data_IF_897853341305
#
_entry.id   IF_897853341305
#
_cell.length_a   1.000
_cell.length_b   1.000
_cell.length_c   1.000
_cell.angle_alpha   90.00
_cell.angle_beta   90.00
_cell.angle_gamma   90.00
#
_symmetry.space_group_name_H-M   'P 1'
#
loop_
_entity.id
_entity.type
_entity.pdbx_description
1 polymer ?
#
# COMPACT_ATOMS: atom_id res chain seq x y z
N UNK A 1 -21.43 18.02 -14.79
CA UNK A 1 -21.11 17.26 -13.35
C UNK A 1 -20.59 15.51 -14.22
N UNK A 2 -20.92 15.33 -14.33
CA UNK A 2 -20.71 13.79 -15.19
C UNK A 2 -18.55 13.93 -15.36
N UNK A 3 -18.17 14.94 -15.51
CA UNK A 3 -16.72 14.35 -15.84
C UNK A 3 -15.79 14.61 -15.00
N UNK A 4 -16.29 15.24 -13.69
CA UNK A 4 -15.58 15.30 -12.22
C UNK A 4 -15.74 13.76 -11.50
N UNK A 5 -16.82 12.75 -11.79
CA UNK A 5 -16.80 11.55 -11.37
C UNK A 5 -15.66 10.65 -12.34
N UNK A 6 -15.85 10.76 -13.42
CA UNK A 6 -14.90 10.00 -13.85
C UNK A 6 -13.33 10.12 -13.91
N UNK A 7 -13.02 11.13 -13.68
CA UNK A 7 -11.86 11.76 -13.28
C UNK A 7 -11.51 11.00 -11.81
N UNK A 8 -12.30 11.07 -11.09
CA UNK A 8 -12.11 10.62 -9.60
C UNK A 8 -12.10 9.31 -9.15
N UNK A 9 -12.51 8.56 -10.28
CA UNK A 9 -12.50 7.51 -10.76
C UNK A 9 -11.97 6.62 -11.24
N UNK A 10 -11.04 7.53 -12.47
CA UNK A 10 -9.55 6.99 -12.98
C UNK A 10 -8.71 7.44 -11.81
N UNK A 11 -8.45 8.02 -11.47
CA UNK A 11 -7.41 8.30 -10.41
C UNK A 11 -7.05 7.45 -9.28
N UNK A 12 -8.94 7.21 -8.57
CA UNK A 12 -9.30 6.14 -7.37
C UNK A 12 -8.52 5.01 -7.95
N UNK A 13 -8.95 4.10 -9.30
CA UNK A 13 -8.38 3.08 -9.82
C UNK A 13 -6.77 3.22 -9.77
N UNK A 14 -6.00 4.06 -10.35
CA UNK A 14 -4.75 4.16 -10.33
C UNK A 14 -4.33 3.78 -8.53
N UNK A 15 -4.48 4.29 -7.59
CA UNK A 15 -4.83 4.58 -6.54
C UNK A 15 -4.40 3.15 -5.75
N UNK A 16 -5.14 2.18 -6.25
CA UNK A 16 -5.69 0.72 -6.26
C UNK A 16 -4.45 -0.14 -6.60
N UNK A 17 -4.40 0.22 -7.82
CA UNK A 17 -3.26 -0.59 -8.46
C UNK A 17 -2.07 -0.60 -8.17
N UNK A 18 -1.66 0.88 -7.92
CA UNK A 18 -0.23 1.84 -7.08
C UNK A 18 0.06 0.85 -5.38
N UNK A 19 -1.34 0.81 -4.95
CA UNK A 19 -1.13 -0.04 -3.67
C UNK A 19 -0.77 -1.35 -3.79
N UNK A 20 -1.73 -2.11 -4.36
CA UNK A 20 -1.68 -3.39 -4.92
C UNK A 20 -0.22 -3.52 -5.30
N UNK A 21 0.48 -3.10 -6.40
CA UNK A 21 1.79 -2.94 -7.09
C UNK A 21 3.31 -3.44 -5.96
N UNK A 22 2.61 -2.21 -5.25
CA UNK A 22 4.01 -1.75 -4.55
C UNK A 22 3.87 -2.87 -3.31
N UNK A 23 2.81 -3.45 -2.61
CA UNK A 23 2.52 -4.20 -1.48
C UNK A 23 3.19 -5.42 -2.26
N UNK A 24 2.97 -5.80 -3.47
CA UNK A 24 2.98 -7.57 -4.06
C UNK A 24 5.36 -7.22 -4.22
N UNK A 25 5.43 -6.08 -4.35
CA UNK A 25 7.00 -6.06 -4.60
C UNK A 25 6.91 -5.96 -3.40
N UNK A 26 6.95 -5.60 -2.12
CA UNK A 26 7.19 -5.27 -0.88
C UNK A 26 7.40 -6.49 -0.15
N UNK A 27 6.01 -7.86 -0.56
CA UNK A 27 6.55 -8.85 0.14
C UNK A 27 7.28 -9.59 0.01
N UNK A 28 8.21 -9.63 -1.41
CA UNK A 28 9.31 -10.52 -2.13
C UNK A 28 10.61 -10.19 -1.16
N UNK A 29 10.78 -9.01 -0.64
CA UNK A 29 11.90 -8.52 0.02
C UNK A 29 11.82 -9.42 1.48
N UNK A 30 12.15 -10.68 1.63
CA UNK A 30 12.19 -11.76 2.62
C UNK A 30 13.74 -11.75 3.01
N UNK A 31 14.12 -12.38 4.07
CA UNK A 31 15.43 -12.36 4.21
C UNK A 31 15.46 -13.96 3.62
N UNK A 32 17.12 -13.84 2.66
CA UNK A 32 17.12 -15.13 1.78
C UNK A 32 17.07 -16.48 2.23
N UNK A 33 18.39 -16.71 3.42
CA UNK A 33 18.50 -17.75 4.23
C UNK A 33 17.44 -18.40 4.90
N UNK A 34 16.35 -17.62 5.39
CA UNK A 34 14.82 -17.98 5.57
C UNK A 34 14.25 -18.28 5.24
N UNK A 35 13.59 -17.80 3.14
CA UNK A 35 13.19 -19.26 2.32
C UNK A 35 13.75 -20.29 2.28
N UNK A 36 14.80 -20.52 2.04
CA UNK A 36 15.80 -21.69 2.45
C UNK A 36 15.06 -22.78 3.28
N UNK A 37 14.96 -22.30 4.29
CA UNK A 37 14.37 -22.86 5.95
C UNK A 37 12.97 -23.36 5.83
N UNK A 38 12.06 -22.95 4.45
CA UNK A 38 10.49 -22.90 3.92
C UNK A 38 9.87 -22.01 5.37
N UNK A 39 10.19 -21.03 5.84
CA UNK A 39 9.61 -20.17 6.77
C UNK A 39 10.23 -18.82 6.06
N UNK A 40 9.81 -18.03 5.11
CA UNK A 40 9.92 -16.89 5.02
C UNK A 40 9.74 -15.93 5.83
N UNK A 41 10.70 -14.82 6.65
CA UNK A 41 10.61 -13.44 7.08
C UNK A 41 11.16 -12.73 6.66
N UNK A 42 10.46 -11.61 6.75
CA UNK A 42 10.46 -10.14 5.78
C UNK A 42 12.01 -9.46 6.08
N UNK A 43 12.49 -8.84 5.40
CA UNK A 43 13.26 -7.32 5.38
C UNK A 43 12.57 -6.34 5.57
N UNK A 44 11.92 -6.45 7.22
CA UNK A 44 10.41 -5.08 7.02
C UNK A 44 11.42 -3.19 6.11
N UNK A 45 12.70 -2.89 6.81
CA UNK A 45 13.41 -2.28 5.78
C UNK A 45 13.44 -2.11 4.50
N UNK A 46 13.94 -3.03 3.99
CA UNK A 46 13.48 -3.49 2.43
C UNK A 46 12.28 -3.19 2.11
N UNK A 47 11.04 -3.59 2.85
CA UNK A 47 10.19 -4.20 1.88
C UNK A 47 9.29 -2.58 1.92
N UNK A 48 9.41 -1.69 3.26
CA UNK A 48 9.22 -0.52 3.83
C UNK A 48 9.74 0.35 1.82
N UNK A 49 11.27 0.34 2.36
CA UNK A 49 11.74 1.06 0.75
C UNK A 49 11.21 0.42 -0.28
N UNK A 50 11.33 -0.57 -0.91
CA UNK A 50 10.48 -1.06 -1.99
C UNK A 50 9.03 -0.51 -1.88
N UNK A 51 8.03 -0.99 -1.17
CA UNK A 51 7.04 -0.25 -1.30
C UNK A 51 6.72 0.77 -1.74
N UNK A 52 7.53 2.02 -0.90
CA UNK A 52 7.40 3.46 -1.38
C UNK A 52 8.23 3.74 -2.81
N UNK A 53 9.03 3.13 -3.12
CA UNK A 53 9.52 3.28 -4.36
C UNK A 53 8.55 2.56 -5.97
N UNK A 54 8.41 1.53 -5.34
CA UNK A 54 6.98 1.32 -6.34
C UNK A 54 5.82 1.71 -6.25
N UNK A 55 5.35 2.60 -5.41
CA UNK A 55 4.03 3.51 -4.99
C UNK A 55 4.77 4.73 -5.62
N UNK A 56 5.81 5.70 -5.18
CA UNK A 56 6.34 6.74 -5.87
C UNK A 56 6.11 6.54 -7.79
N UNK A 57 6.59 5.51 -7.64
CA UNK A 57 6.90 5.30 -9.35
C UNK A 57 5.40 5.29 -10.27
N UNK A 58 4.78 4.72 -9.50
CA UNK A 58 3.11 4.72 -10.27
C UNK A 58 2.88 5.74 -10.22
N UNK A 59 2.63 6.58 -9.24
CA UNK A 59 1.91 8.05 -8.90
C UNK A 59 2.26 8.99 -8.66
N UNK A 60 3.42 8.97 -9.47
CA UNK A 60 4.22 10.05 -9.67
C UNK A 60 4.88 11.03 -8.37
N UNK A 61 5.51 10.81 -7.57
CA UNK A 61 5.72 10.68 -6.32
C UNK A 61 7.20 10.59 -5.67
N UNK A 62 8.35 11.07 -4.89
CA UNK A 62 9.10 11.24 -4.67
C UNK A 62 8.85 10.16 -3.86
N UNK A 63 10.50 8.80 -3.98
CA UNK A 63 10.63 7.67 -3.46
C UNK A 63 10.99 7.63 -1.80
N UNK A 64 11.42 8.67 -1.52
CA UNK A 64 11.92 9.25 -0.15
C UNK A 64 10.75 9.41 0.82
N UNK A 65 10.04 10.77 0.25
CA UNK A 65 9.28 11.86 0.89
C UNK A 65 7.78 11.27 0.79
N UNK A 66 7.70 10.91 -0.26
CA UNK A 66 6.12 10.75 -1.17
C UNK A 66 5.72 12.37 -1.45
N UNK A 67 6.45 12.90 -1.52
CA UNK A 67 5.82 14.40 -2.16
C UNK A 67 5.63 14.57 -3.35
N UNK A 68 4.21 14.57 -3.68
CA UNK A 68 4.33 14.93 -5.23
C UNK A 68 5.44 15.46 -6.23
N UNK A 69 5.61 14.93 -6.90
CA UNK A 69 6.85 15.70 -8.46
C UNK A 69 5.84 16.61 -8.85
N UNK A 70 6.76 17.55 -9.69
CA UNK A 70 6.45 18.43 -10.13
C UNK A 70 5.05 17.90 -11.74
N UNK A 71 4.27 18.50 -11.95
CA UNK A 71 2.89 17.88 -12.80
C UNK A 71 2.42 16.36 -12.66
N UNK A 72 2.75 16.02 -11.53
CA UNK A 72 1.95 14.54 -10.86
C UNK A 72 0.47 15.12 -10.70
N UNK A 73 -0.11 14.29 -10.59
CA UNK A 73 -1.54 14.16 -10.49
C UNK A 73 -2.08 14.41 -9.10
N UNK A 74 -1.35 14.17 -8.15
CA UNK A 74 -1.40 14.67 -6.61
C UNK A 74 -0.77 15.78 -6.04
N UNK A 75 -1.27 16.65 -5.43
CA UNK A 75 -1.04 17.71 -4.65
C UNK A 75 -0.83 17.55 -3.01
N UNK A 76 -0.97 16.31 -2.70
CA UNK A 76 -0.52 16.18 -1.10
C UNK A 76 -0.20 14.86 -0.98
N UNK A 77 1.35 14.96 -0.32
CA UNK A 77 1.63 13.51 -0.05
C UNK A 77 0.81 12.54 0.63
N UNK A 78 0.67 11.54 -0.38
CA UNK A 78 -0.17 10.19 0.79
C UNK A 78 0.14 9.93 2.23
N UNK A 79 0.05 9.62 3.21
CA UNK A 79 -0.22 9.43 4.22
C UNK A 79 0.33 7.70 4.93
N UNK A 80 1.25 6.85 5.02
CA UNK A 80 0.68 5.68 5.84
C UNK A 80 0.68 5.67 6.64
N UNK A 81 0.07 5.07 7.34
CA UNK A 81 -1.33 5.75 8.26
C UNK A 81 -1.20 4.21 9.01
N UNK A 82 -0.78 3.24 8.85
CA UNK A 82 -0.68 1.71 9.07
C UNK A 82 0.76 1.25 8.23
N UNK A 83 1.11 0.29 9.35
CA UNK A 83 1.87 -0.58 8.05
C UNK A 83 2.26 -2.07 8.97
N UNK A 84 2.13 -2.78 8.74
CA UNK A 84 2.54 -4.00 9.82
C UNK A 84 2.76 -5.52 8.43
N UNK A 85 3.33 -6.21 9.46
CA UNK A 85 4.39 -7.61 9.12
C UNK A 85 4.03 -9.00 9.90
N UNK A 86 3.26 -9.85 9.32
CA UNK A 86 3.28 -10.91 9.59
C UNK A 86 3.90 -12.24 9.11
N UNK A 87 5.18 -12.61 9.96
CA UNK A 87 5.70 -13.58 9.30
C UNK A 87 5.75 -14.56 10.69
N UNK A 88 7.09 -15.49 9.86
CA UNK A 88 7.25 -16.54 10.94
C UNK A 88 8.16 -16.68 12.18
N UNK A 89 8.57 -15.06 11.83
CA UNK A 89 9.40 -14.66 13.20
C UNK A 89 8.09 -14.35 14.19
N UNK A 90 6.75 -14.12 14.04
CA UNK A 90 5.82 -13.04 15.15
C UNK A 90 4.38 -14.05 14.92
N UNK A 91 4.27 -15.01 13.78
CA UNK A 91 3.01 -15.57 13.45
C UNK A 91 3.34 -16.80 13.21
N UNK A 92 1.81 -17.94 13.16
CA UNK A 92 1.84 -18.91 13.04
C UNK A 92 0.80 -18.81 11.89
N UNK A 93 1.09 -19.75 11.31
CA UNK A 93 -0.08 -19.71 9.97
C UNK A 93 -1.14 -20.83 9.70
N UNK A 94 -2.32 -20.73 9.72
CA UNK A 94 -3.25 -19.68 9.33
C UNK A 94 -3.19 -18.76 10.38
N UNK A 95 -3.14 -17.28 10.29
CA UNK A 95 -3.40 -16.10 11.24
C UNK A 95 -4.71 -15.60 10.87
N UNK A 96 -5.47 -15.20 11.97
CA UNK A 96 -6.76 -14.63 11.75
C UNK A 96 -6.03 -12.96 12.51
N UNK A 97 -6.78 -12.30 11.18
CA UNK A 97 -6.20 -10.60 11.36
C UNK A 97 -7.39 -9.63 11.61
N UNK A 98 -6.98 -9.19 12.53
CA UNK A 98 -8.23 -8.08 12.42
C UNK A 98 -7.83 -6.42 13.15
N UNK A 99 -8.38 -5.63 11.80
CA UNK A 99 -8.25 -4.11 11.98
C UNK A 99 -9.63 -3.59 11.94
N UNK A 100 -10.29 -3.10 13.39
CA UNK A 100 -11.14 -2.83 13.21
C UNK A 100 -11.39 -1.15 12.71
N UNK A 101 -10.21 -0.60 12.88
CA UNK A 101 -10.13 0.66 12.43
C UNK A 101 -10.12 0.78 10.72
N UNK A 102 -9.80 -0.33 9.93
CA UNK A 102 -10.00 0.17 8.74
C UNK A 102 -11.01 -0.95 8.40
N UNK A 103 -11.58 -1.55 8.90
CA UNK A 103 -12.34 -2.91 8.57
C UNK A 103 -12.03 -4.07 8.03
N UNK A 104 -11.06 -4.34 8.46
CA UNK A 104 -9.84 -5.53 7.70
C UNK A 104 -10.14 -7.00 9.20
N UNK A 105 -10.38 -7.93 8.24
CA UNK A 105 -10.72 -9.17 8.81
C UNK A 105 -10.72 -10.20 7.85
N UNK A 106 -9.31 -10.89 8.00
CA UNK A 106 -8.95 -11.32 7.33
C UNK A 106 -7.96 -12.83 7.46
N UNK A 107 -8.00 -14.08 7.33
CA UNK A 107 -7.40 -15.11 7.45
C UNK A 107 -6.11 -14.96 6.67
N UNK A 108 -4.70 -15.35 7.30
CA UNK A 108 -3.31 -14.82 6.33
C UNK A 108 -3.15 -16.07 6.10
N UNK A 109 -3.38 -17.06 5.09
CA UNK A 109 -2.50 -18.24 5.38
C UNK A 109 -0.96 -18.37 4.97
N UNK A 110 -0.19 -17.49 4.98
CA UNK A 110 1.33 -17.61 4.06
C UNK A 110 1.64 -15.71 5.20
N UNK A 111 3.20 -15.92 5.53
CA UNK A 111 3.59 -14.26 5.26
C UNK A 111 2.91 -13.23 4.73
N UNK A 112 2.68 -12.01 5.39
CA UNK A 112 1.80 -11.26 4.65
C UNK A 112 2.44 -9.78 5.23
N UNK A 113 1.83 -8.69 4.67
CA UNK A 113 2.22 -7.24 4.69
C UNK A 113 0.78 -6.71 5.12
N UNK A 114 0.52 -6.09 5.89
CA UNK A 114 -0.95 -5.25 5.35
C UNK A 114 -0.47 -3.26 5.79
N UNK A 115 -0.77 -2.94 5.11
CA UNK A 115 -0.37 -1.39 5.22
C UNK A 115 -1.78 -0.88 4.49
N UNK A 116 -1.49 0.42 5.12
CA UNK A 116 -3.13 1.40 5.15
C UNK A 116 -2.51 2.87 4.84
N UNK A 117 -2.83 3.29 3.62
CA UNK A 117 -2.87 4.59 2.90
C UNK A 117 -3.97 5.36 2.84
N UNK A 118 -3.32 6.89 3.28
CA UNK A 118 -4.19 7.76 3.10
C UNK A 118 -4.22 9.03 1.98
N UNK A 119 -5.06 9.01 0.82
CA UNK A 119 -4.52 9.47 -0.23
C UNK A 119 -5.81 10.76 0.13
N UNK A 120 -5.32 12.04 -0.67
CA UNK A 120 -6.13 13.63 -0.75
C UNK A 120 -6.19 13.40 -2.19
N UNK A 121 -7.80 13.23 -2.70
CA UNK A 121 -8.01 13.25 -3.99
C UNK A 121 -7.91 14.44 -4.45
N UNK A 122 -7.56 14.77 -6.01
CA UNK A 122 -7.16 16.03 -6.78
C UNK A 122 -8.58 16.41 -6.55
N UNK A 123 -8.94 17.56 -6.61
CA UNK A 123 -10.40 18.11 -6.76
C UNK A 123 -10.16 19.04 -8.65
N UNK A 124 -10.89 18.78 -9.49
CA UNK A 124 -11.05 19.13 -10.72
C UNK A 124 -11.80 20.46 -11.00
N UNK A 125 -12.77 20.56 -9.89
CA UNK A 125 -13.72 21.32 -9.70
C UNK A 125 -13.54 22.62 -8.75
N UNK A 126 -13.65 23.81 -9.40
CA UNK A 126 -13.32 25.06 -8.43
C UNK A 126 -14.29 25.24 -6.80
N UNK A 127 -15.38 24.24 -6.97
CA UNK A 127 -16.34 24.27 -5.83
C UNK A 127 -16.33 22.76 -5.78
N UNK A 128 -15.12 21.65 -5.44
CA UNK A 128 -15.43 20.78 -5.09
C UNK A 128 -14.49 20.11 -4.04
N UNK A 129 -15.08 20.62 -2.64
CA UNK A 129 -13.83 20.32 -1.98
C UNK A 129 -12.91 19.32 -1.74
N UNK A 130 -11.23 18.71 -1.89
CA UNK A 130 -10.96 17.88 -1.61
C UNK A 130 -11.46 17.13 -0.50
N UNK A 131 -11.22 15.95 -0.73
CA UNK A 131 -11.70 14.75 0.55
C UNK A 131 -10.68 13.70 0.47
N UNK A 132 -10.44 12.88 1.47
CA UNK A 132 -9.68 12.15 1.67
C UNK A 132 -10.23 10.55 1.34
N UNK A 133 -9.23 9.35 0.97
CA UNK A 133 -10.00 7.96 0.85
C UNK A 133 -8.25 7.40 1.60
N UNK A 134 -8.95 6.36 2.10
CA UNK A 134 -7.75 5.05 3.15
C UNK A 134 -8.27 3.82 2.05
N UNK A 135 -7.16 3.36 2.15
CA UNK A 135 -6.64 2.67 0.49
C UNK A 135 -6.24 1.25 1.62
N UNK A 136 -6.50 0.29 2.19
CA UNK A 136 -6.00 -0.94 2.98
C UNK A 136 -5.92 -1.80 2.11
N UNK A 137 -4.47 -2.71 1.91
CA UNK A 137 -3.98 -3.64 1.22
C UNK A 137 -3.77 -4.56 2.31
N UNK A 138 -3.79 -5.92 2.09
CA UNK A 138 -3.25 -6.97 2.38
C UNK A 138 -3.08 -7.93 1.40
N UNK A 139 -1.28 -7.93 1.49
CA UNK A 139 -0.66 -8.64 0.19
C UNK A 139 0.09 -10.31 1.15
N UNK A 140 -0.08 -11.23 0.66
CA UNK A 140 0.37 -11.97 1.02
C UNK A 140 1.77 -12.82 -0.02
N UNK A 141 3.13 -13.20 0.81
CA UNK A 141 4.19 -13.36 -0.36
C UNK A 141 3.76 -14.87 -0.97
N UNK A 142 4.12 -15.26 -2.02
CA UNK A 142 3.48 -15.70 -3.54
C UNK A 142 4.94 -16.97 -2.82
N UNK A 143 4.87 -18.12 -2.11
CA UNK A 143 5.89 -18.84 -2.13
C UNK A 143 5.95 -20.27 -3.93
#
# INVERSE_FOLDING_TARGET
QVLNLEMETVVYHRIVNAMFLASQDAVEDVVPSSTANGQPIFNQTEADQTFRETLANNLGLDPNTLQPVPNSTFHVAPQIVDEEFYDWSNAIFPYHYVNSAYGINETLDAPSMVVVVQFTMPSYAANVQPFTVIVPVVQSYAS
#
